data_IF_877864254252
#
_entry.id   IF_877864254252
#
_cell.length_a   1.000
_cell.length_b   1.000
_cell.length_c   1.000
_cell.angle_alpha   90.00
_cell.angle_beta   90.00
_cell.angle_gamma   90.00
#
_symmetry.space_group_name_H-M   'P 1'
#
loop_
_entity.id
_entity.type
_entity.pdbx_description
1 polymer ?
#
# COMPACT_ATOMS: atom_id res chain seq x y z
N UNK A 1 -3.75 -6.85 -10.16
CA UNK A 1 -4.26 -6.27 -9.02
C UNK A 1 -3.72 -8.27 -8.24
N UNK A 2 -3.50 -8.37 -7.12
CA UNK A 2 -3.00 -8.97 -6.33
C UNK A 2 -3.89 -9.72 -5.00
N UNK A 3 -3.95 -10.33 -4.81
CA UNK A 3 -4.54 -10.57 -3.17
C UNK A 3 -3.35 -11.23 -2.24
N UNK A 4 -2.91 -10.93 -0.74
CA UNK A 4 -2.16 -10.78 -0.25
C UNK A 4 -2.87 -12.15 1.18
N UNK A 5 -1.93 -13.28 1.45
CA UNK A 5 -3.27 -14.22 2.07
C UNK A 5 -1.64 -14.59 3.75
N UNK A 6 -2.32 -13.60 4.49
CA UNK A 6 -1.15 -13.90 5.97
C UNK A 6 -2.11 -15.07 6.78
N UNK A 7 -1.11 -16.47 6.95
CA UNK A 7 -1.04 -16.79 8.36
C UNK A 7 -1.33 -15.83 9.38
N UNK A 8 -1.58 -16.94 10.70
CA UNK A 8 -0.89 -16.75 12.01
C UNK A 8 0.07 -15.91 11.95
N UNK A 9 0.49 -14.59 12.48
CA UNK A 9 1.95 -14.13 12.69
C UNK A 9 2.78 -13.91 11.66
N UNK A 10 2.06 -14.15 10.23
CA UNK A 10 2.90 -13.82 9.07
C UNK A 10 3.06 -12.32 8.66
N UNK A 11 4.10 -12.40 8.04
CA UNK A 11 4.76 -11.29 7.62
C UNK A 11 5.03 -10.90 6.19
N UNK A 12 4.44 -9.75 5.65
CA UNK A 12 5.25 -9.35 4.36
C UNK A 12 5.41 -8.53 3.90
N UNK A 13 7.11 -8.65 3.50
CA UNK A 13 7.93 -7.08 3.14
C UNK A 13 7.44 -6.29 2.15
N UNK A 14 6.66 -4.82 2.58
CA UNK A 14 6.68 -3.83 1.72
C UNK A 14 7.69 -3.18 0.91
N UNK A 15 8.14 -3.84 -0.44
CA UNK A 15 9.27 -2.48 -1.02
C UNK A 15 8.69 -1.61 -1.89
N UNK A 16 9.49 -0.51 -1.51
CA UNK A 16 9.11 0.96 -2.10
C UNK A 16 8.51 0.41 -3.82
N UNK A 17 9.56 -0.14 -4.27
CA UNK A 17 9.19 -0.12 -6.03
C UNK A 17 8.21 -0.92 -6.93
N UNK A 18 7.43 -2.25 -5.73
CA UNK A 18 6.24 -3.19 -5.79
C UNK A 18 5.10 -2.35 -4.95
N UNK A 19 5.22 -1.50 -4.72
CA UNK A 19 4.24 -0.61 -3.54
C UNK A 19 3.76 0.47 -3.42
N UNK A 20 4.83 1.39 -4.43
CA UNK A 20 4.98 2.76 -4.09
C UNK A 20 3.31 3.56 -4.45
N UNK A 21 2.27 2.82 -4.97
CA UNK A 21 1.02 3.20 -5.87
C UNK A 21 0.73 2.30 -4.92
N UNK A 22 0.58 1.35 -4.47
CA UNK A 22 0.13 0.09 -4.26
C UNK A 22 -1.64 0.95 -2.80
N UNK A 23 -2.71 0.48 -3.37
CA UNK A 23 -4.11 1.01 -2.35
C UNK A 23 -4.29 -0.67 -1.54
N UNK A 24 -4.52 -0.69 -0.40
CA UNK A 24 -4.93 -2.33 -0.17
C UNK A 24 -6.04 -1.75 0.71
N UNK A 25 -6.59 -3.16 0.43
CA UNK A 25 -8.30 -3.37 1.50
C UNK A 25 -8.12 -4.78 2.37
N UNK A 26 -8.13 -4.60 3.63
CA UNK A 26 -8.56 -5.63 4.14
C UNK A 26 -9.93 -6.32 4.22
N UNK A 27 -9.96 -7.65 3.41
CA UNK A 27 -11.22 -8.37 3.15
C UNK A 27 -11.28 -9.02 3.98
N UNK A 28 -10.36 -9.68 4.42
CA UNK A 28 -10.53 -10.75 6.23
C UNK A 28 -9.76 -10.06 7.31
N UNK A 29 -9.89 -10.35 8.45
CA UNK A 29 -8.85 -10.74 9.70
C UNK A 29 -8.42 -9.35 9.96
N UNK A 30 -7.43 -9.25 10.50
CA UNK A 30 -6.61 -7.85 10.79
C UNK A 30 -5.51 -7.80 10.19
N UNK A 31 -4.60 -6.61 9.91
CA UNK A 31 -3.04 -6.57 9.50
C UNK A 31 -2.91 -5.32 10.53
N UNK A 32 -1.27 -5.48 11.08
CA UNK A 32 -1.09 -4.02 11.56
C UNK A 32 0.22 -3.71 10.47
N UNK A 33 0.32 -2.84 10.52
CA UNK A 33 1.48 -2.01 9.48
C UNK A 33 2.46 -2.00 10.77
N UNK A 34 4.04 -2.58 10.24
CA UNK A 34 5.54 -2.34 10.71
C UNK A 34 6.00 -0.91 10.35
N UNK A 35 5.89 0.24 11.20
CA UNK A 35 7.11 1.51 10.40
C UNK A 35 8.42 0.73 9.94
N UNK A 36 8.73 1.77 9.35
CA UNK A 36 10.12 1.97 8.86
C UNK A 36 11.74 1.52 10.28
N UNK A 37 11.25 2.09 11.69
CA UNK A 37 11.64 1.89 12.64
C UNK A 37 11.47 0.35 13.38
N UNK A 38 10.56 -0.24 12.53
CA UNK A 38 10.06 -1.46 12.99
C UNK A 38 9.21 -1.65 14.14
N UNK A 39 9.00 -0.29 14.49
CA UNK A 39 7.72 -0.21 15.38
C UNK A 39 6.60 -0.69 15.21
N UNK A 40 5.57 -1.30 16.07
CA UNK A 40 3.99 -1.43 15.88
C UNK A 40 3.72 -0.46 15.48
N UNK A 41 2.88 -0.47 14.20
CA UNK A 41 2.05 1.07 13.89
C UNK A 41 0.26 0.29 13.71
N UNK A 42 -0.50 1.28 13.43
CA UNK A 42 -2.13 0.85 13.27
C UNK A 42 -2.31 -0.81 12.94
N UNK A 43 -3.27 -0.83 13.79
CA UNK A 43 -3.99 -2.32 12.86
C UNK A 43 -5.63 -2.01 12.56
N UNK A 44 -5.32 -2.26 11.53
CA UNK A 44 -6.27 -2.18 10.08
C UNK A 44 -7.30 -3.94 10.17
N UNK A 45 -8.27 -3.60 10.58
CA UNK A 45 -9.51 -4.53 10.24
C UNK A 45 -10.51 -4.85 9.08
N UNK A 46 -11.23 -5.43 8.72
CA UNK A 46 -11.96 -5.84 7.80
C UNK A 46 -12.73 -4.42 7.35
N UNK A 47 -12.53 -3.90 5.87
CA UNK A 47 -12.92 -2.75 5.01
C UNK A 47 -12.24 -1.74 5.37
N UNK A 48 -11.13 -1.74 5.81
CA UNK A 48 -10.34 -0.38 6.20
C UNK A 48 -8.89 -0.65 4.67
N UNK A 49 -9.49 0.45 4.12
CA UNK A 49 -8.47 0.57 2.75
C UNK A 49 -6.77 1.50 3.40
N UNK A 50 -6.21 1.35 2.82
CA UNK A 50 -5.13 2.34 2.76
C UNK A 50 -4.12 2.21 1.67
N UNK A 51 -3.06 3.48 2.07
CA UNK A 51 -1.56 3.26 0.89
C UNK A 51 -1.03 3.05 1.34
N UNK A 52 0.07 2.63 0.64
CA UNK A 52 1.48 2.32 1.71
C UNK A 52 2.49 3.03 1.56
N UNK A 53 1.97 4.17 0.18
CA UNK A 53 2.87 5.92 0.09
C UNK A 53 2.42 6.19 1.87
N UNK A 54 2.94 7.02 1.93
CA UNK A 54 3.32 8.45 3.24
C UNK A 54 2.69 7.46 4.37
N UNK A 55 2.43 5.68 4.84
CA UNK A 55 1.80 5.42 6.14
C UNK A 55 3.63 5.13 6.96
N UNK A 56 4.85 4.96 6.03
CA UNK A 56 5.97 5.03 6.48
C UNK A 56 5.77 3.16 7.20
N UNK A 57 5.27 2.77 6.59
CA UNK A 57 5.20 1.17 6.55
C UNK A 57 6.09 0.16 5.75
N UNK A 58 7.09 -0.86 6.44
CA UNK A 58 7.94 -1.22 5.96
C UNK A 58 7.17 -2.87 5.41
N UNK A 59 6.24 -3.47 6.35
CA UNK A 59 6.15 -5.05 6.51
C UNK A 59 4.32 -4.80 6.83
N UNK A 60 3.51 -5.81 6.57
CA UNK A 60 2.33 -6.00 6.59
C UNK A 60 2.46 -7.09 7.53
N UNK A 61 1.99 -7.44 8.99
CA UNK A 61 1.96 -8.53 10.28
C UNK A 61 0.44 -8.83 9.98
N UNK A 62 0.06 -9.80 10.73
CA UNK A 62 -1.21 -11.01 10.74
C UNK A 62 -0.61 -10.74 12.59
N UNK A 63 -1.29 -9.78 13.18
CA UNK A 63 -1.52 -10.03 14.91
C UNK A 63 -2.37 -10.79 15.27
N UNK A 64 -3.20 -11.67 14.17
CA UNK A 64 -4.26 -12.24 14.34
C UNK A 64 -3.79 -13.78 14.70
N UNK A 65 -4.99 -14.50 14.86
CA UNK A 65 -4.87 -15.97 15.66
C UNK A 65 -5.47 -16.76 14.10
N UNK A 66 -6.16 -15.73 13.58
CA UNK A 66 -6.90 -16.29 11.89
C UNK A 66 -6.27 -15.73 10.97
N UNK A 67 -6.11 -16.35 9.77
CA UNK A 67 -5.93 -15.95 8.60
C UNK A 67 -6.34 -14.45 8.14
N UNK A 68 -5.35 -13.59 7.64
CA UNK A 68 -5.96 -12.48 7.14
C UNK A 68 -5.69 -12.47 5.69
N UNK A 69 -6.45 -11.44 4.91
CA UNK A 69 -6.69 -11.19 3.41
C UNK A 69 -6.63 -10.04 3.24
N UNK A 70 -5.63 -9.26 2.65
CA UNK A 70 -5.42 -7.92 2.07
C UNK A 70 -5.66 -8.07 0.57
N UNK A 71 -6.25 -7.27 -0.17
CA UNK A 71 -6.43 -6.90 -1.56
C UNK A 71 -5.34 -5.60 -2.30
N UNK A 72 -4.81 -5.75 -3.02
CA UNK A 72 -4.16 -4.95 -3.21
C UNK A 72 -4.20 -4.55 -4.61
N UNK A 73 -4.75 -3.42 -4.58
CA UNK A 73 -5.09 -2.50 -6.44
C UNK A 73 -3.84 -2.03 -6.40
N UNK A 74 -2.89 -2.28 -7.40
CA UNK A 74 -2.03 -1.32 -7.74
C UNK A 74 -2.46 -0.55 -8.80
N UNK A 75 -3.28 0.64 -9.35
CA UNK A 75 -2.94 1.95 -10.61
C UNK A 75 -1.91 1.16 -11.12
N UNK A 76 -2.38 0.58 -12.42
CA UNK A 76 -1.10 0.63 -13.71
C UNK A 76 -0.96 2.24 -13.25
N UNK A 77 0.19 2.52 -13.71
CA UNK A 77 0.58 3.99 -13.47
C UNK A 77 -0.26 4.36 -15.14
N UNK A 78 -1.19 5.53 -14.81
CA UNK A 78 -1.28 5.80 -15.88
C UNK A 78 -0.08 6.51 -16.07
N UNK A 79 0.87 6.55 -17.04
CA UNK A 79 1.51 7.30 -17.97
C UNK A 79 0.88 8.89 -17.89
N UNK A 80 1.01 9.56 -16.66
CA UNK A 80 0.58 11.09 -16.87
C UNK A 80 1.31 11.38 -17.83
N UNK A 81 2.11 11.05 -19.20
CA UNK A 81 2.84 12.09 -19.78
C UNK A 81 2.18 13.62 -19.23
N UNK A 82 3.11 14.49 -18.65
CA UNK A 82 3.23 15.74 -18.38
C UNK A 82 3.70 15.88 -19.81
N UNK A 83 2.36 16.08 -20.04
CA UNK A 83 2.52 17.12 -21.59
C UNK A 83 3.08 18.62 -20.91
N UNK A 84 3.86 18.78 -21.10
CA UNK A 84 4.63 20.24 -20.77
C UNK A 84 3.69 20.94 -21.64
N UNK A 85 2.67 22.02 -21.42
CA UNK A 85 2.14 22.61 -21.80
C UNK A 85 3.42 23.69 -22.99
N UNK A 86 2.76 23.60 -24.75
CA UNK A 86 4.13 24.13 -25.14
C UNK A 86 3.88 25.49 -24.43
N UNK A 87 4.57 26.39 -24.10
CA UNK A 87 5.09 28.09 -23.91
C UNK A 87 4.71 28.29 -25.29
N UNK A 88 3.64 28.53 -25.71
CA UNK A 88 3.60 29.48 -27.24
C UNK A 88 4.13 31.39 -26.69
N UNK A 89 4.77 31.95 -27.34
CA UNK A 89 5.83 33.12 -27.12
C UNK A 89 4.38 33.99 -26.99
N UNK A 90 5.24 35.02 -26.67
CA UNK A 90 4.75 36.27 -26.69
C UNK A 90 5.99 37.20 -27.44
N UNK A 91 5.15 37.15 -28.21
CA UNK A 91 5.71 39.22 -29.40
C UNK A 91 5.65 39.96 -28.56
N UNK A 92 6.90 41.07 -28.27
CA UNK A 92 6.38 41.99 -28.23
C UNK A 92 7.69 42.73 -28.97
#
# INVERSE_FOLDING_TARGET
MRTLTLRRGGRVAVTAAQWHDAFGVVTRGRIQLELRDGAPGPVLGRGAGFYLRGTGARALHNPGRRTARVRILTPRARTVTSRSTPQTPAAE
#
